data_IF_003118584629
#
_entry.id   IF_003118584629
#
_cell.length_a   1.000
_cell.length_b   1.000
_cell.length_c   1.000
_cell.angle_alpha   90.00
_cell.angle_beta   90.00
_cell.angle_gamma   90.00
#
_symmetry.space_group_name_H-M   'P 1'
#
loop_
_entity.id
_entity.type
_entity.pdbx_description
1 polymer ?
#
# COMPACT_ATOMS: atom_id res chain seq x y z
N UNK A 1 87.47 11.81 -15.40
CA UNK A 1 87.35 11.59 -14.17
C UNK A 1 86.06 12.02 -14.32
N UNK A 2 85.36 10.96 -13.50
CA UNK A 2 83.93 10.41 -13.02
C UNK A 2 83.84 11.12 -12.00
N UNK A 3 82.79 12.02 -11.49
CA UNK A 3 82.07 12.28 -10.24
C UNK A 3 80.52 11.44 -9.95
N UNK A 4 80.85 10.67 -9.26
CA UNK A 4 79.58 10.11 -8.49
C UNK A 4 78.38 10.73 -8.05
N UNK A 5 77.42 11.14 -8.48
CA UNK A 5 76.60 10.78 -7.29
C UNK A 5 76.22 9.95 -6.75
N UNK A 6 75.71 9.94 -5.46
CA UNK A 6 75.42 9.16 -4.58
C UNK A 6 73.79 8.84 -4.16
N UNK A 7 73.29 8.23 -4.95
CA UNK A 7 71.41 7.73 -4.28
C UNK A 7 71.47 6.69 -3.46
N UNK A 8 71.32 7.33 -2.28
CA UNK A 8 71.18 6.55 -0.97
C UNK A 8 69.66 5.87 -0.87
N UNK A 9 69.35 4.71 -1.43
CA UNK A 9 68.30 3.50 -1.56
C UNK A 9 68.17 3.21 -0.51
N UNK A 10 66.59 3.72 0.26
CA UNK A 10 66.57 2.89 1.57
C UNK A 10 65.61 1.95 0.84
N UNK A 11 66.81 0.80 1.39
CA UNK A 11 66.26 -0.76 0.97
C UNK A 11 64.95 -0.73 2.03
N UNK A 12 63.61 -0.38 1.54
CA UNK A 12 62.63 -1.25 2.93
C UNK A 12 62.57 -2.85 2.54
N UNK A 13 62.87 -3.52 3.78
CA UNK A 13 62.62 -4.73 3.60
C UNK A 13 61.42 -5.53 3.18
N UNK A 14 61.10 -6.36 2.39
CA UNK A 14 59.82 -6.71 1.39
C UNK A 14 59.19 -7.40 3.31
N UNK A 15 60.06 -7.84 4.09
CA UNK A 15 59.42 -8.17 5.42
C UNK A 15 58.44 -7.25 5.73
N UNK A 16 59.32 -5.94 6.29
CA UNK A 16 58.65 -5.06 6.67
C UNK A 16 57.00 -4.29 6.16
N UNK A 17 57.06 -4.45 5.06
CA UNK A 17 56.05 -4.30 3.91
C UNK A 17 54.95 -5.49 4.35
N UNK A 18 55.36 -6.81 4.18
CA UNK A 18 54.57 -7.42 4.64
C UNK A 18 53.78 -7.58 5.85
N UNK A 19 54.60 -7.50 6.80
CA UNK A 19 54.38 -7.31 8.44
C UNK A 19 53.87 -5.64 8.21
N UNK A 20 53.35 -4.65 7.95
CA UNK A 20 52.47 -3.82 7.66
C UNK A 20 51.13 -3.63 6.85
N UNK A 21 51.51 -4.47 5.67
CA UNK A 21 50.04 -4.97 5.12
C UNK A 21 49.30 -5.90 6.16
N UNK A 22 49.84 -6.99 6.39
CA UNK A 22 49.34 -8.35 7.56
C UNK A 22 48.42 -7.06 8.54
N UNK A 23 48.92 -6.22 9.27
CA UNK A 23 48.55 -5.74 10.50
C UNK A 23 47.18 -5.01 9.81
N UNK A 24 47.42 -4.39 8.97
CA UNK A 24 46.38 -3.81 8.14
C UNK A 24 45.24 -4.44 7.61
N UNK A 25 45.33 -5.77 7.48
CA UNK A 25 44.52 -6.81 7.24
C UNK A 25 43.64 -7.34 8.38
N UNK A 26 44.32 -7.66 9.78
CA UNK A 26 43.73 -7.88 11.01
C UNK A 26 43.23 -6.77 11.29
N UNK A 27 43.52 -5.93 11.28
CA UNK A 27 43.01 -4.44 12.10
C UNK A 27 41.66 -3.99 11.04
N UNK A 28 41.68 -4.02 9.85
CA UNK A 28 40.16 -4.40 8.81
C UNK A 28 39.66 -5.51 9.10
N UNK A 29 40.20 -6.48 9.54
CA UNK A 29 38.75 -7.53 9.38
C UNK A 29 38.12 -7.48 10.75
N UNK A 30 38.62 -6.74 11.67
CA UNK A 30 38.16 -6.62 13.40
C UNK A 30 37.63 -5.40 12.92
N UNK A 31 37.37 -4.16 12.09
CA UNK A 31 36.38 -3.10 11.64
C UNK A 31 35.19 -3.73 11.01
N UNK A 32 35.78 -4.72 10.02
CA UNK A 32 34.74 -5.55 9.48
C UNK A 32 33.84 -6.02 10.05
N UNK A 33 34.17 -7.02 11.09
CA UNK A 33 33.76 -7.49 12.10
C UNK A 33 32.47 -7.25 12.54
N UNK A 34 33.40 -5.65 13.09
CA UNK A 34 31.73 -5.08 14.25
C UNK A 34 30.91 -4.04 13.24
N UNK A 35 31.17 -3.93 11.91
CA UNK A 35 29.81 -3.57 11.16
C UNK A 35 28.61 -4.60 11.31
N UNK A 36 28.03 -4.33 12.10
CA UNK A 36 26.38 -4.43 11.93
C UNK A 36 26.29 -5.86 11.47
N UNK A 37 26.29 -7.02 12.90
CA UNK A 37 25.44 -7.99 13.44
C UNK A 37 24.02 -7.26 14.01
N UNK A 38 22.73 -7.61 12.83
CA UNK A 38 21.35 -6.99 13.46
C UNK A 38 21.19 -8.11 14.84
N UNK A 39 20.95 -7.38 15.51
CA UNK A 39 20.50 -7.88 16.91
C UNK A 39 19.62 -8.91 16.87
N UNK A 40 19.59 -10.32 17.22
CA UNK A 40 18.50 -10.91 17.52
C UNK A 40 17.58 -11.05 18.40
N UNK A 41 16.58 -11.87 18.25
CA UNK A 41 16.04 -12.61 19.87
C UNK A 41 16.48 -13.38 20.32
N UNK A 42 16.88 -13.99 19.91
CA UNK A 42 17.66 -15.44 20.74
C UNK A 42 18.61 -14.43 21.91
N UNK A 43 19.41 -13.57 21.39
CA UNK A 43 20.15 -13.14 22.49
C UNK A 43 19.28 -12.91 23.94
N UNK A 44 17.86 -12.59 23.98
CA UNK A 44 17.20 -11.61 24.88
C UNK A 44 16.92 -10.31 24.77
N UNK A 45 15.94 -9.67 25.51
CA UNK A 45 15.58 -8.67 25.74
C UNK A 45 16.40 -7.28 25.16
N UNK A 46 16.35 -6.57 24.27
CA UNK A 46 17.44 -5.70 23.89
C UNK A 46 16.90 -4.10 24.48
N UNK A 47 17.41 -3.75 25.62
CA UNK A 47 17.77 -2.49 25.97
C UNK A 47 16.61 -1.47 25.41
N UNK A 48 15.72 -1.11 26.09
CA UNK A 48 15.01 0.23 25.49
C UNK A 48 15.44 1.23 24.68
N UNK A 49 15.21 1.90 23.33
CA UNK A 49 16.02 2.54 22.95
C UNK A 49 15.07 3.72 22.13
N UNK A 50 15.18 4.95 22.73
CA UNK A 50 14.16 6.14 22.30
C UNK A 50 15.14 7.06 21.30
N UNK A 51 14.70 7.10 20.41
CA UNK A 51 15.17 8.51 19.37
C UNK A 51 14.85 9.78 19.55
N UNK A 52 15.73 10.93 19.60
CA UNK A 52 15.39 11.93 20.45
C UNK A 52 14.46 12.67 19.11
N UNK A 53 13.08 13.51 19.59
CA UNK A 53 12.45 13.84 18.53
C UNK A 53 13.58 15.12 17.84
N UNK A 54 13.06 15.72 16.46
CA UNK A 54 14.03 16.27 15.59
C UNK A 54 12.89 17.46 15.55
N UNK A 55 13.11 18.41 16.28
CA UNK A 55 12.70 19.86 16.34
C UNK A 55 12.36 20.88 14.54
N UNK A 56 13.08 19.88 13.48
CA UNK A 56 13.27 20.55 13.05
C UNK A 56 11.88 19.74 11.35
N UNK A 57 12.01 18.90 11.78
CA UNK A 57 11.03 17.81 11.45
C UNK A 57 9.21 18.98 11.37
N UNK A 58 8.71 18.81 10.16
CA UNK A 58 7.32 19.54 9.60
C UNK A 58 6.70 18.27 10.90
N UNK A 59 5.70 19.96 11.03
CA UNK A 59 4.31 19.20 11.77
C UNK A 59 3.36 18.48 11.16
N UNK A 60 2.92 17.55 11.28
CA UNK A 60 1.31 17.02 11.07
C UNK A 60 1.95 17.31 9.51
N UNK A 61 0.24 16.56 8.67
CA UNK A 61 0.59 16.17 7.25
C UNK A 61 -0.38 16.82 6.58
N UNK A 62 -0.24 17.24 5.54
CA UNK A 62 -1.84 18.22 4.71
C UNK A 62 -2.16 16.73 4.03
N UNK A 63 -3.75 16.91 3.97
CA UNK A 63 -4.20 15.60 3.36
C UNK A 63 -4.11 16.72 1.71
N UNK A 64 -4.47 15.25 0.74
CA UNK A 64 -4.28 15.60 -0.51
C UNK A 64 -5.54 16.18 -0.89
N UNK A 65 -5.36 17.46 -1.91
CA UNK A 65 -6.53 18.37 -1.79
C UNK A 65 -7.62 16.78 -2.62
N UNK A 66 -8.75 17.23 -2.86
CA UNK A 66 -9.75 16.45 -3.91
C UNK A 66 -9.65 16.40 -5.15
N UNK A 67 -9.15 17.32 -5.56
CA UNK A 67 -8.88 17.48 -7.37
C UNK A 67 -7.68 17.35 -7.71
N UNK A 68 -6.69 16.38 -6.46
CA UNK A 68 -5.64 16.09 -7.08
C UNK A 68 -5.56 15.40 -8.17
N UNK A 69 -4.56 14.70 -8.88
CA UNK A 69 -4.91 13.91 -10.18
C UNK A 69 -5.13 12.84 -9.96
N UNK A 70 -4.65 12.11 -8.77
CA UNK A 70 -4.62 10.82 -8.38
C UNK A 70 -5.89 10.22 -7.63
N UNK A 71 -7.21 11.52 -7.59
CA UNK A 71 -7.94 11.17 -6.67
C UNK A 71 -8.94 11.37 -7.70
N UNK A 72 -9.10 11.98 -8.42
CA UNK A 72 -9.71 11.98 -9.84
C UNK A 72 -10.45 10.79 -10.77
N UNK A 73 -11.64 10.78 -10.59
CA UNK A 73 -12.50 9.40 -11.38
C UNK A 73 -11.60 9.60 -13.02
N UNK A 74 -11.30 8.77 -14.04
CA UNK A 74 -10.21 9.04 -15.39
C UNK A 74 -11.21 7.82 -16.05
N UNK A 75 -12.31 7.39 -15.36
CA UNK A 75 -13.08 5.96 -16.12
C UNK A 75 -14.66 6.56 -16.22
N UNK A 76 -15.65 6.29 -17.51
CA UNK A 76 -16.50 6.26 -17.26
C UNK A 76 -17.43 6.04 -15.95
N UNK A 77 -18.83 5.86 -15.52
CA UNK A 77 -19.04 5.82 -15.01
C UNK A 77 -19.68 3.86 -14.81
N UNK A 78 -19.54 3.27 -16.00
CA UNK A 78 -19.33 1.95 -15.91
C UNK A 78 -18.64 1.06 -15.84
N UNK A 79 -17.20 1.64 -15.86
CA UNK A 79 -16.02 1.27 -16.13
C UNK A 79 -15.46 0.87 -14.51
N UNK A 80 -15.04 0.05 -14.20
CA UNK A 80 -14.32 -0.58 -13.14
C UNK A 80 -13.26 0.21 -12.38
N UNK A 81 -13.14 1.01 -11.19
CA UNK A 81 -12.29 1.37 -10.24
C UNK A 81 -12.08 0.99 -9.26
N UNK A 82 -11.11 1.56 -8.14
CA UNK A 82 -10.65 1.07 -7.13
C UNK A 82 -10.53 -0.53 -7.05
N UNK A 83 -10.07 -0.60 -7.73
CA UNK A 83 -9.82 -2.48 -8.05
C UNK A 83 -8.48 -2.58 -6.78
N UNK A 84 -9.12 -3.48 -6.18
CA UNK A 84 -8.36 -4.62 -5.62
C UNK A 84 -8.56 -5.46 -5.04
N UNK A 85 -7.28 -6.06 -3.99
CA UNK A 85 -7.62 -7.32 -4.08
C UNK A 85 -7.29 -7.88 -2.98
N UNK A 86 -7.83 -9.00 -1.96
CA UNK A 86 -8.06 -9.80 -0.85
C UNK A 86 -7.81 -10.89 -0.73
N UNK A 87 -6.68 -11.21 0.17
CA UNK A 87 -6.26 -12.65 0.38
C UNK A 87 -8.07 -13.63 0.64
N UNK A 88 -8.19 -14.39 0.11
CA UNK A 88 -9.74 -15.87 1.15
C UNK A 88 -8.41 -16.65 2.09
N UNK A 89 -9.14 -17.49 3.36
CA UNK A 89 -8.86 -18.34 3.62
C UNK A 89 -7.77 -19.32 3.32
N UNK A 90 -7.79 -19.55 2.06
CA UNK A 90 -7.45 -20.57 1.56
C UNK A 90 -6.19 -19.92 0.13
N UNK A 91 -5.12 -20.42 -0.07
CA UNK A 91 -4.35 -19.93 -0.77
C UNK A 91 -4.47 -19.89 -1.99
N UNK A 92 -5.68 -21.14 -2.72
CA UNK A 92 -6.31 -21.62 -4.08
C UNK A 92 -7.47 -20.66 -4.23
N UNK A 93 -7.36 -19.10 -3.33
CA UNK A 93 -8.54 -18.35 -4.13
C UNK A 93 -8.41 -16.95 -3.27
N UNK A 94 -8.88 -16.12 -3.90
CA UNK A 94 -8.93 -14.51 -3.65
C UNK A 94 -10.00 -13.82 -4.40
N UNK A 95 -9.79 -12.86 -3.86
CA UNK A 95 -11.04 -11.75 -3.83
C UNK A 95 -10.36 -10.86 -4.58
N UNK A 96 -11.51 -10.47 -5.71
CA UNK A 96 -11.19 -9.17 -6.45
C UNK A 96 -12.21 -8.43 -6.06
N UNK A 97 -11.78 -7.03 -6.20
CA UNK A 97 -13.18 -6.03 -5.79
C UNK A 97 -13.05 -5.15 -6.61
N UNK A 98 -14.21 -4.15 -6.97
CA UNK A 98 -13.88 -2.30 -7.43
C UNK A 98 -15.64 -1.96 -7.14
N UNK A 99 -15.15 -0.81 -7.77
CA UNK A 99 -16.27 -0.13 -7.72
C UNK A 99 -16.84 0.17 -9.15
N UNK A 100 -18.45 0.26 -9.55
CA UNK A 100 -18.85 1.05 -10.68
C UNK A 100 -19.77 2.18 -10.50
N UNK A 101 -20.36 2.88 -11.65
CA UNK A 101 -21.33 4.21 -11.11
C UNK A 101 -20.54 5.43 -10.09
N UNK A 102 -21.32 6.40 -9.97
CA UNK A 102 -20.40 7.36 -9.65
C UNK A 102 -21.22 7.31 -8.04
N UNK A 103 -20.27 7.74 -7.20
CA UNK A 103 -21.30 8.05 -5.97
C UNK A 103 -21.65 9.40 -5.88
N UNK A 104 -22.70 9.62 -4.83
CA UNK A 104 -23.33 11.20 -4.87
C UNK A 104 -23.06 11.31 -3.59
N UNK A 105 -23.13 12.64 -3.33
CA UNK A 105 -23.08 13.12 -1.87
C UNK A 105 -23.97 14.63 -2.29
N UNK A 106 -24.92 14.86 -1.14
CA UNK A 106 -25.90 16.19 -1.17
C UNK A 106 -27.04 15.96 -0.31
N UNK A 107 -27.81 17.04 -0.04
CA UNK A 107 -29.40 16.68 0.06
C UNK A 107 -29.78 15.75 0.05
N UNK A 108 -30.22 14.88 -1.19
CA UNK A 108 -30.83 13.98 -1.59
C UNK A 108 -30.13 12.73 -2.63
N UNK A 109 -29.94 11.70 -1.79
CA UNK A 109 -29.22 10.95 -2.58
C UNK A 109 -29.81 9.57 -3.02
N UNK A 110 -29.71 9.28 -4.23
CA UNK A 110 -30.58 7.78 -4.62
C UNK A 110 -29.44 7.01 -4.94
N UNK A 111 -29.70 6.23 -3.87
CA UNK A 111 -28.90 4.68 -3.94
C UNK A 111 -29.00 4.23 -5.23
N UNK A 112 -27.90 3.38 -5.89
CA UNK A 112 -27.89 2.61 -7.04
C UNK A 112 -28.77 1.48 -6.65
N UNK A 113 -29.21 0.82 -8.32
CA UNK A 113 -29.30 -0.32 -7.63
C UNK A 113 -28.35 -1.47 -8.42
N UNK A 114 -27.85 -2.28 -7.61
CA UNK A 114 -26.63 -3.01 -7.43
C UNK A 114 -27.19 -4.18 -8.42
N UNK A 115 -28.27 -4.77 -9.02
CA UNK A 115 -28.61 -5.65 -10.02
C UNK A 115 -28.22 -4.97 -11.40
N UNK A 116 -28.61 -3.70 -11.49
CA UNK A 116 -28.13 -3.20 -12.92
C UNK A 116 -26.50 -3.59 -13.31
N UNK A 117 -25.56 -3.75 -12.55
CA UNK A 117 -24.40 -3.58 -13.67
C UNK A 117 -23.98 -5.43 -12.96
N UNK A 118 -23.52 -6.20 -13.49
CA UNK A 118 -22.88 -7.60 -13.21
C UNK A 118 -21.49 -7.24 -12.63
N UNK A 119 -21.23 -8.40 -11.84
CA UNK A 119 -20.24 -9.00 -10.96
C UNK A 119 -19.37 -9.72 -11.82
N UNK A 120 -18.44 -10.01 -12.57
CA UNK A 120 -17.60 -10.71 -13.71
C UNK A 120 -16.59 -10.55 -13.76
N UNK A 121 -15.63 -11.62 -12.96
CA UNK A 121 -14.13 -11.90 -13.37
C UNK A 121 -13.67 -12.71 -14.54
N UNK A 122 -13.05 -12.23 -15.53
CA UNK A 122 -12.56 -13.07 -16.46
C UNK A 122 -10.79 -13.35 -15.95
N UNK A 123 -10.38 -14.83 -15.65
CA UNK A 123 -9.11 -14.84 -15.56
C UNK A 123 -7.99 -15.86 -16.49
N UNK A 124 -7.08 -15.86 -16.50
CA UNK A 124 -6.30 -16.92 -17.04
C UNK A 124 -4.70 -17.28 -16.81
N UNK A 125 -3.98 -17.85 -17.64
CA UNK A 125 -2.22 -18.19 -16.90
C UNK A 125 -1.82 -17.34 -17.81
N UNK A 126 -2.45 -16.71 -19.12
CA UNK A 126 -1.65 -15.99 -20.04
C UNK A 126 -2.55 -14.66 -20.78
N UNK A 127 -1.43 -13.73 -20.70
CA UNK A 127 -1.87 -12.46 -21.08
C UNK A 127 -3.01 -12.28 -22.68
N UNK A 128 -4.02 -11.92 -22.40
CA UNK A 128 -5.63 -11.56 -23.52
C UNK A 128 -5.98 -13.22 -23.94
N UNK A 129 -5.63 -13.90 -22.76
CA UNK A 129 -6.74 -14.86 -22.90
C UNK A 129 -7.21 -15.37 -21.56
N UNK A 130 -8.26 -15.31 -21.09
CA UNK A 130 -8.56 -15.91 -20.50
C UNK A 130 -9.81 -16.73 -20.30
N UNK A 131 -9.14 -17.97 -20.07
CA UNK A 131 -10.18 -19.20 -19.96
C UNK A 131 -11.05 -19.75 -18.99
N UNK A 132 -10.97 -18.81 -17.79
CA UNK A 132 -11.94 -19.00 -16.74
C UNK A 132 -12.98 -17.92 -16.55
N UNK A 133 -14.04 -17.83 -15.87
CA UNK A 133 -14.72 -17.07 -15.46
C UNK A 133 -15.21 -16.79 -14.37
N UNK A 134 -15.67 -16.16 -13.19
CA UNK A 134 -16.43 -15.97 -12.01
C UNK A 134 -17.12 -15.21 -11.90
N UNK A 135 -18.77 -15.12 -11.27
CA UNK A 135 -18.97 -13.93 -11.16
C UNK A 135 -19.57 -14.13 -9.57
N UNK A 136 -19.54 -13.04 -9.29
CA UNK A 136 -20.00 -12.25 -7.72
C UNK A 136 -21.25 -11.68 -7.52
N UNK A 137 -20.92 -10.68 -6.42
CA UNK A 137 -21.90 -10.04 -6.18
C UNK A 137 -21.61 -8.67 -5.96
N UNK A 138 -22.92 -7.34 -5.74
CA UNK A 138 -22.58 -6.41 -5.94
C UNK A 138 -23.50 -6.03 -4.87
N UNK A 139 -23.34 -4.40 -4.16
CA UNK A 139 -23.75 -3.76 -2.60
C UNK A 139 -23.54 -2.28 -3.00
N UNK A 140 -24.65 -1.55 -2.32
CA UNK A 140 -24.10 0.23 -2.25
C UNK A 140 -24.46 0.06 -0.76
N UNK A 141 -23.54 1.30 -0.60
CA UNK A 141 -23.97 1.62 1.01
C UNK A 141 -24.49 2.80 1.11
N UNK A 142 -25.00 3.74 2.00
CA UNK A 142 -25.13 5.05 2.39
C UNK A 142 -25.09 5.38 3.19
N UNK A 143 -24.28 6.78 3.91
CA UNK A 143 -24.16 7.50 4.92
C UNK A 143 -25.37 8.34 5.13
N UNK A 144 -26.33 8.67 6.13
CA UNK A 144 -27.73 9.36 6.12
C UNK A 144 -27.31 9.92 7.55
N UNK A 145 -27.51 11.57 7.46
CA UNK A 145 -27.42 12.35 8.46
C UNK A 145 -28.42 13.12 8.47
N UNK A 146 -29.59 12.91 9.72
CA UNK A 146 -30.95 13.39 9.72
C UNK A 146 -30.56 14.23 10.40
N UNK A 147 -29.72 15.32 10.26
CA UNK A 147 -29.48 17.15 10.63
C UNK A 147 -29.65 17.73 9.73
N UNK A 148 -30.43 19.30 10.06
CA UNK A 148 -30.36 20.33 9.12
C UNK A 148 -28.93 20.50 8.95
N UNK A 149 -28.58 20.80 7.47
CA UNK A 149 -27.09 21.48 7.32
C UNK A 149 -26.26 20.74 6.62
N UNK A 150 -26.19 19.63 6.95
CA UNK A 150 -25.66 18.08 6.54
C UNK A 150 -25.87 17.29 5.68
N UNK A 151 -24.75 16.86 4.67
CA UNK A 151 -24.71 16.14 3.23
C UNK A 151 -24.96 14.79 3.36
N UNK A 152 -25.88 13.84 3.43
CA UNK A 152 -25.96 12.47 2.20
C UNK A 152 -24.98 12.15 1.74
N UNK A 153 -24.51 11.17 2.03
CA UNK A 153 -23.62 10.27 0.82
C UNK A 153 -24.70 8.96 0.24
N UNK A 154 -24.28 8.61 -1.09
CA UNK A 154 -24.52 7.00 -1.56
C UNK A 154 -23.28 6.54 -2.66
N UNK A 155 -23.07 5.42 -2.27
CA UNK A 155 -21.88 5.26 -2.82
C UNK A 155 -22.06 4.64 -4.43
N UNK A 156 -20.68 4.25 -4.99
CA UNK A 156 -20.87 3.32 -6.45
C UNK A 156 -21.41 2.19 -6.02
N UNK A 157 -21.62 1.19 -7.18
CA UNK A 157 -21.65 0.23 -6.97
C UNK A 157 -20.82 -0.92 -6.46
N UNK A 158 -20.62 -1.61 -5.75
CA UNK A 158 -19.23 -1.82 -4.97
C UNK A 158 -19.40 -3.88 -5.35
N UNK A 159 -18.89 -4.49 -5.70
CA UNK A 159 -18.53 -5.81 -6.70
C UNK A 159 -17.62 -6.47 -5.40
N UNK A 160 -17.70 -8.17 -5.53
CA UNK A 160 -16.81 -8.74 -4.96
C UNK A 160 -16.35 -10.06 -5.62
N UNK A 161 -15.89 -10.02 -6.37
CA UNK A 161 -15.78 -11.96 -6.80
C UNK A 161 -15.18 -12.49 -6.53
N UNK A 162 -14.81 -14.09 -6.06
CA UNK A 162 -13.72 -14.79 -5.28
C UNK A 162 -13.70 -15.56 -6.43
N UNK A 163 -12.27 -15.81 -6.87
CA UNK A 163 -11.87 -16.63 -7.85
C UNK A 163 -11.25 -18.01 -7.00
N UNK A 164 -11.43 -18.82 -7.41
CA UNK A 164 -11.58 -20.31 -6.67
C UNK A 164 -11.05 -21.26 -7.80
N UNK A 165 -10.26 -22.37 -6.76
CA UNK A 165 -9.56 -23.58 -7.80
C UNK A 165 -8.34 -22.96 -8.38
N UNK A 166 -7.74 -21.79 -7.55
CA UNK A 166 -6.35 -21.33 -8.64
C UNK A 166 -5.37 -22.13 -8.11
N UNK A 167 -4.01 -22.44 -9.18
CA UNK A 167 -3.00 -22.92 -8.67
C UNK A 167 -2.18 -22.12 -7.48
N UNK A 168 -2.03 -22.33 -6.42
CA UNK A 168 -0.66 -22.28 -5.55
C UNK A 168 0.43 -21.40 -6.59
N UNK A 169 0.66 -20.37 -6.11
CA UNK A 169 1.82 -19.86 -6.60
C UNK A 169 1.83 -18.99 -7.51
N UNK A 170 1.18 -19.17 -8.55
CA UNK A 170 1.04 -18.82 -10.30
C UNK A 170 0.56 -17.43 -10.35
N UNK A 171 0.95 -17.15 -11.66
CA UNK A 171 0.37 -16.17 -11.65
C UNK A 171 -0.86 -16.29 -12.88
N UNK A 172 -1.88 -15.13 -12.50
CA UNK A 172 -3.14 -15.01 -13.11
C UNK A 172 -3.15 -13.84 -14.00
N UNK A 173 -3.41 -13.72 -15.22
CA UNK A 173 -4.31 -12.29 -15.93
C UNK A 173 -5.61 -12.42 -15.56
N UNK A 174 -6.44 -11.34 -15.63
CA UNK A 174 -7.78 -10.64 -15.26
C UNK A 174 -8.42 -9.52 -15.72
N UNK A 175 -9.57 -9.54 -16.15
CA UNK A 175 -10.22 -8.50 -16.38
C UNK A 175 -11.32 -8.55 -15.09
N UNK A 176 -12.03 -7.65 -14.75
CA UNK A 176 -13.27 -7.43 -14.33
C UNK A 176 -13.90 -6.69 -14.51
N UNK A 177 -15.32 -6.83 -14.41
CA UNK A 177 -16.61 -5.47 -14.48
C UNK A 177 -17.52 -6.18 -15.73
N UNK A 178 -18.78 -5.83 -16.42
CA UNK A 178 -19.57 -6.44 -17.24
C UNK A 178 -19.28 -6.22 -18.66
N UNK A 179 -19.25 -7.83 -18.70
CA UNK A 179 -19.24 -7.94 -20.24
C UNK A 179 -20.11 -7.73 -20.93
N UNK A 180 -21.62 -7.63 -20.61
CA UNK A 180 -22.72 -7.25 -21.48
C UNK A 180 -23.35 -5.98 -21.68
N UNK A 181 -22.45 -5.09 -20.73
CA UNK A 181 -22.76 -3.41 -20.98
C UNK A 181 -20.97 -3.25 -21.53
N UNK A 182 -20.00 -4.54 -21.92
CA UNK A 182 -18.72 -3.40 -22.63
C UNK A 182 -18.07 -3.14 -21.56
N UNK A 183 -18.25 -2.90 -20.30
CA UNK A 183 -17.91 -2.40 -19.54
C UNK A 183 -16.53 -3.14 -18.77
N UNK A 184 -15.56 -3.32 -19.60
CA UNK A 184 -14.81 -4.34 -18.78
C UNK A 184 -13.28 -3.16 -18.59
N UNK A 185 -12.39 -3.73 -17.02
CA UNK A 185 -11.53 -3.16 -16.65
C UNK A 185 -9.89 -2.80 -17.94
N UNK A 186 -9.29 -2.96 -17.94
CA UNK A 186 -8.20 -2.94 -18.48
C UNK A 186 -6.76 -4.17 -17.94
N UNK A 187 -6.72 -5.46 -17.99
CA UNK A 187 -5.67 -6.03 -17.92
C UNK A 187 -4.91 -6.22 -16.89
N UNK A 188 -5.08 -6.76 -15.55
CA UNK A 188 -4.04 -6.86 -14.42
C UNK A 188 -4.08 -8.23 -14.24
N UNK A 189 -2.91 -7.83 -13.15
CA UNK A 189 -2.49 -9.26 -12.97
C UNK A 189 -1.67 -9.79 -10.82
N UNK A 190 -2.48 -10.96 -10.75
CA UNK A 190 -1.81 -11.28 -9.64
C UNK A 190 -1.26 -12.33 -9.65
N UNK A 191 -0.19 -12.38 -8.66
CA UNK A 191 0.34 -13.71 -8.11
C UNK A 191 -0.27 -14.78 -6.70
N UNK A 192 -1.04 -15.96 -7.22
CA UNK A 192 -1.27 -16.67 -5.70
C UNK A 192 -0.32 -16.39 -5.09
N UNK A 193 -0.83 -16.91 -3.72
CA UNK A 193 0.36 -17.31 -2.39
C UNK A 193 0.60 -19.17 -2.79
N UNK A 194 1.71 -19.16 -2.18
CA UNK A 194 2.32 -20.80 -2.76
C UNK A 194 2.01 -21.71 -1.09
N UNK A 195 1.95 -22.32 -1.21
CA UNK A 195 1.11 -23.47 -0.76
C UNK A 195 1.78 -23.10 1.07
N UNK A 196 1.55 -23.04 2.21
CA UNK A 196 1.92 -23.19 3.47
C UNK A 196 3.11 -23.95 3.66
N UNK A 197 4.04 -23.49 3.85
CA UNK A 197 4.84 -24.95 4.47
C UNK A 197 6.41 -24.31 5.39
N UNK A 198 6.84 -25.44 6.27
CA UNK A 198 7.81 -24.56 7.09
C UNK A 198 9.12 -24.31 6.50
N UNK A 199 9.33 -24.35 5.28
CA UNK A 199 10.25 -23.62 4.73
C UNK A 199 9.86 -22.76 3.55
N UNK A 200 8.21 -22.39 2.82
CA UNK A 200 8.32 -21.47 1.90
C UNK A 200 7.59 -20.28 2.52
N UNK A 201 7.84 -19.23 2.76
CA UNK A 201 7.07 -18.26 3.29
C UNK A 201 7.30 -16.66 2.13
N UNK A 202 6.33 -16.60 2.71
CA UNK A 202 6.16 -14.63 1.58
C UNK A 202 7.59 -13.95 2.18
N UNK A 203 7.76 -13.75 0.76
CA UNK A 203 9.11 -12.87 1.01
C UNK A 203 9.32 -12.00 1.74
N UNK A 204 7.71 -11.01 1.60
CA UNK A 204 8.05 -9.65 2.42
C UNK A 204 6.71 -9.47 2.40
N UNK A 205 6.03 -9.14 3.58
CA UNK A 205 4.84 -8.22 3.97
C UNK A 205 4.97 -7.21 4.59
N UNK A 206 4.73 -6.57 3.60
CA UNK A 206 4.63 -5.39 4.60
C UNK A 206 2.97 -4.55 5.43
N UNK A 207 3.70 -3.89 7.04
CA UNK A 207 2.46 -4.39 7.49
C UNK A 207 2.38 -2.09 7.51
N UNK A 208 1.32 -1.73 7.65
CA UNK A 208 1.40 -0.09 7.45
C UNK A 208 -0.61 -0.07 8.72
N UNK A 209 -0.34 0.67 9.70
CA UNK A 209 -1.77 1.36 9.48
C UNK A 209 -1.86 2.69 9.81
N UNK A 210 -3.30 3.56 10.10
CA UNK A 210 -3.11 5.30 9.74
C UNK A 210 -2.44 5.45 9.11
N UNK A 211 -3.27 4.91 7.71
CA UNK A 211 -2.58 5.92 6.69
C UNK A 211 -3.14 7.20 6.39
N UNK A 212 -4.44 7.44 6.15
CA UNK A 212 -5.10 8.78 5.39
C UNK A 212 -4.59 8.97 4.34
N UNK A 213 -4.79 9.94 3.90
CA UNK A 213 -5.10 10.70 2.32
C UNK A 213 -3.92 11.86 2.45
N UNK A 214 -2.51 11.53 2.72
CA UNK A 214 -1.81 13.00 2.76
C UNK A 214 -0.55 12.68 1.75
N UNK A 215 0.49 13.95 1.85
CA UNK A 215 1.30 14.26 1.52
C UNK A 215 2.48 13.05 1.67
N UNK A 216 2.65 12.69 2.92
CA UNK A 216 3.32 11.51 3.59
C UNK A 216 2.57 9.99 3.60
N UNK A 217 1.48 9.88 3.42
CA UNK A 217 1.22 8.52 3.02
C UNK A 217 1.45 8.61 1.68
N UNK A 218 1.46 8.97 0.58
CA UNK A 218 2.33 8.75 -0.55
C UNK A 218 3.56 8.38 -0.54
N UNK A 219 4.80 9.34 0.18
CA UNK A 219 5.54 8.66 0.71
C UNK A 219 6.02 7.53 0.98
N UNK A 220 5.20 6.83 2.39
CA UNK A 220 5.10 5.67 2.69
C UNK A 220 4.44 4.52 1.81
N UNK A 221 3.60 4.61 0.93
CA UNK A 221 3.57 3.88 0.06
C UNK A 221 4.69 3.83 -0.93
N UNK A 222 4.97 4.66 -1.64
CA UNK A 222 6.23 5.06 -2.42
C UNK A 222 7.28 3.64 -1.99
N UNK A 223 7.86 4.11 -0.12
CA UNK A 223 8.65 2.98 0.44
C UNK A 223 7.97 1.75 0.42
N UNK A 224 6.77 1.44 0.23
CA UNK A 224 6.16 0.51 0.60
C UNK A 224 6.06 -0.71 -1.13
N UNK A 225 5.87 0.01 -2.21
CA UNK A 225 6.19 -0.48 -3.40
C UNK A 225 7.17 -1.10 -3.78
N UNK A 226 8.21 0.02 -3.15
CA UNK A 226 9.63 0.20 -3.91
C UNK A 226 10.04 -1.18 -3.16
N UNK A 227 9.78 -1.99 -1.87
CA UNK A 227 10.42 -3.26 -1.03
C UNK A 227 9.66 -4.30 -1.69
N UNK A 228 8.11 -3.91 -3.06
CA UNK A 228 7.58 -5.23 -3.43
C UNK A 228 7.18 -6.62 -2.79
N UNK A 229 6.11 -5.97 -1.56
CA UNK A 229 5.65 -6.74 -0.72
C UNK A 229 4.39 -7.91 -1.46
N UNK A 230 4.62 -8.85 -0.98
CA UNK A 230 4.05 -9.96 -1.47
C UNK A 230 2.29 -10.15 -0.86
N UNK A 231 2.12 -8.66 0.24
CA UNK A 231 0.92 -8.65 1.26
C UNK A 231 1.21 -7.45 1.73
N UNK A 232 -0.06 -6.81 1.70
CA UNK A 232 -0.02 -5.72 2.64
C UNK A 232 -1.11 -6.22 3.92
N UNK A 233 -0.77 -6.33 4.81
CA UNK A 233 -1.56 -6.09 6.25
C UNK A 233 -1.72 -4.74 6.54
N UNK A 234 -2.82 -3.95 6.54
CA UNK A 234 -3.17 -2.65 7.02
C UNK A 234 -4.54 -3.23 8.29
N UNK A 235 -3.22 -2.27 9.70
CA UNK A 235 -3.50 -2.15 10.85
C UNK A 235 -5.25 -0.86 10.89
N UNK A 236 -5.65 -1.05 10.44
CA UNK A 236 -6.99 -0.39 10.65
C UNK A 236 -6.48 1.44 10.38
N UNK A 237 -7.85 2.02 10.62
CA UNK A 237 -7.41 3.68 10.27
C UNK A 237 -7.18 4.31 8.83
N UNK A 238 -8.05 3.81 8.04
CA UNK A 238 -7.54 3.75 6.38
C UNK A 238 -7.76 5.45 6.17
N UNK A 239 -8.74 6.03 5.67
CA UNK A 239 -9.05 7.66 4.88
C UNK A 239 -9.10 8.26 5.74
N UNK A 240 -8.93 8.45 7.20
CA UNK A 240 -9.61 9.25 8.19
C UNK A 240 -10.95 10.10 7.48
N UNK A 241 -11.70 9.62 6.74
CA UNK A 241 -13.21 10.83 6.70
C UNK A 241 -13.36 11.34 7.79
N UNK A 242 -13.36 10.59 8.60
CA UNK A 242 -14.24 10.97 9.98
C UNK A 242 -13.31 12.04 10.67
N UNK A 243 -12.65 12.56 9.97
CA UNK A 243 -12.02 14.04 10.09
C UNK A 243 -12.67 15.64 9.32
N UNK A 244 -13.56 15.22 8.77
CA UNK A 244 -14.00 16.25 7.67
C UNK A 244 -15.72 16.35 8.38
N UNK A 245 -16.08 17.76 8.12
CA UNK A 245 -17.62 17.83 7.87
C UNK A 245 -18.25 17.07 6.71
N UNK A 246 -19.08 17.40 6.74
CA UNK A 246 -19.90 16.31 5.43
C UNK A 246 -19.93 16.93 4.19
N UNK A 247 -19.61 18.56 4.48
CA UNK A 247 -19.61 19.34 3.57
C UNK A 247 -17.92 19.51 2.70
N UNK A 248 -16.95 18.37 3.48
CA UNK A 248 -15.51 18.52 3.05
C UNK A 248 -14.88 19.40 3.22
N UNK A 249 -14.09 19.80 2.21
CA UNK A 249 -13.12 21.04 2.73
C UNK A 249 -11.71 21.03 3.42
N UNK A 250 -11.17 21.12 4.52
CA UNK A 250 -9.85 20.70 5.28
C UNK A 250 -10.29 20.14 6.46
N UNK A 251 -9.79 18.63 5.95
CA UNK A 251 -9.58 18.06 7.24
C UNK A 251 -9.19 18.54 8.91
N UNK A 252 -9.30 17.90 9.64
CA UNK A 252 -9.13 18.52 11.19
C UNK A 252 -8.70 17.52 11.70
N UNK A 253 -7.11 17.82 13.00
CA UNK A 253 -6.33 16.66 13.59
C UNK A 253 -7.25 15.90 14.58
N UNK A 254 -8.49 16.76 15.00
CA UNK A 254 -9.17 16.60 16.40
C UNK A 254 -10.50 17.51 16.03
N UNK A 255 -11.57 16.02 15.22
CA UNK A 255 -12.65 16.61 15.03
C UNK A 255 -13.75 17.22 16.24
N UNK A 256 -13.69 16.84 17.41
CA UNK A 256 -14.21 17.30 18.58
C UNK A 256 -13.76 18.80 19.07
N UNK A 257 -12.45 18.82 18.63
CA UNK A 257 -11.56 20.39 19.38
C UNK A 257 -12.31 21.27 18.47
N UNK A 258 -12.30 21.21 16.74
CA UNK A 258 -12.79 21.89 16.04
C UNK A 258 -14.25 22.10 15.64
N UNK A 259 -15.37 21.08 16.03
CA UNK A 259 -16.39 21.38 15.60
C UNK A 259 -17.11 20.63 17.04
N UNK A 260 -17.31 21.46 18.21
CA UNK A 260 -17.26 20.85 19.39
C UNK A 260 -19.42 20.85 19.65
N UNK A 261 -19.72 21.86 18.24
CA UNK A 261 -21.32 22.05 18.22
C UNK A 261 -21.70 20.95 17.24
N UNK A 262 -20.65 20.05 17.00
CA UNK A 262 -21.68 19.11 15.97
C UNK A 262 -22.40 18.32 16.70
N UNK A 263 -23.48 18.18 15.58
CA UNK A 263 -24.43 17.36 16.41
C UNK A 263 -24.10 15.86 16.08
N UNK A 264 -23.44 15.31 15.43
CA UNK A 264 -22.64 14.07 15.58
C UNK A 264 -21.56 14.09 15.00
N UNK A 265 -20.56 12.93 15.05
CA UNK A 265 -19.08 12.73 14.43
C UNK A 265 -19.74 12.75 12.94
N UNK A 266 -19.40 13.66 11.86
CA UNK A 266 -19.42 13.56 10.65
C UNK A 266 -18.54 12.80 9.28
N UNK A 267 -18.58 12.73 8.78
CA UNK A 267 -17.53 11.84 7.52
C UNK A 267 -18.55 12.93 6.40
N UNK A 268 -17.11 12.81 5.65
CA UNK A 268 -16.81 12.87 4.62
C UNK A 268 -16.34 11.94 3.48
N UNK A 269 -17.54 11.43 3.04
CA UNK A 269 -17.28 9.59 2.23
C UNK A 269 -16.60 9.81 1.15
N UNK A 270 -16.36 10.81 0.42
CA UNK A 270 -15.74 11.22 -0.63
C UNK A 270 -14.03 10.98 -0.79
N UNK A 271 -13.33 10.56 0.74
CA UNK A 271 -12.31 10.50 1.12
C UNK A 271 -11.80 8.85 1.46
N UNK A 272 -12.78 8.03 1.13
CA UNK A 272 -12.68 6.62 0.90
C UNK A 272 -12.69 6.49 -0.40
N UNK A 273 -13.12 7.24 -1.77
CA UNK A 273 -13.08 6.67 -2.82
C UNK A 273 -12.14 7.45 -4.07
#
# INVERSE_FOLDING_TARGET
MVVEYYSKQLWCSPFLLFFLTAITMEEMKLIISTANQIPTTLEGPLPPVTRRFDPSLWRGSDDLPMDHPRLRKRVSSMVPEQISLALSSLPTSIWVSWVTGDAQIGSSVIPLDPSTVKSEVWYGTQSGNYQFSQTGKSEVYSQLYPFQGLLNYTSGIIHHVRLQRLEPGTKYYYKCGDTSLSAMSKEHTVKTLPLPSPSNYRRRIAVVGDLGITSNTTTNVDHMVKNDPSMILMLGDLSYANQYRTTGGKGVPCFSCAFPDAPIRDTYQPRWD
#
